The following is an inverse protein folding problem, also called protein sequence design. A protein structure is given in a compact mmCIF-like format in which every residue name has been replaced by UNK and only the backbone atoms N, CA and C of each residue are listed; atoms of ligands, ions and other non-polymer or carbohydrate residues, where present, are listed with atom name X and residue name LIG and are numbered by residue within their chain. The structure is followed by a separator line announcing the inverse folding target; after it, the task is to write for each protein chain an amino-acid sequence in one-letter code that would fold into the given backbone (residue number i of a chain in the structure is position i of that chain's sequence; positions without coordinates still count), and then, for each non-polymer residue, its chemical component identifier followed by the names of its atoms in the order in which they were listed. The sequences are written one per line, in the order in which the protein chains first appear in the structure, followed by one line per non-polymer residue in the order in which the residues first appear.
data_IF_846623276676
#
_entry.id   IF_846623276676
#
_cell.length_a   1.000
_cell.length_b   1.000
_cell.length_c   1.000
_cell.angle_alpha   90.00
_cell.angle_beta   90.00
_cell.angle_gamma   90.00
#
_symmetry.space_group_name_H-M   'P 1'
#
loop_
_entity.id
_entity.type
_entity.pdbx_description
1 polymer ?
#
# COMPACT_ATOMS: atom_id res chain seq x y z
N UNK A 1 22.85 -18.75 -21.21
CA UNK A 1 22.07 -18.71 -19.94
C UNK A 1 22.84 -19.53 -19.01
N UNK A 2 23.00 -19.28 -17.41
CA UNK A 2 24.00 -19.38 -16.57
C UNK A 2 23.57 -20.97 -15.98
N UNK A 3 24.15 -21.93 -15.27
CA UNK A 3 23.87 -23.13 -14.99
C UNK A 3 23.61 -23.49 -13.50
N UNK A 4 22.54 -24.18 -12.74
CA UNK A 4 22.27 -24.17 -11.61
C UNK A 4 23.20 -25.30 -10.72
N UNK A 5 23.57 -24.95 -9.80
CA UNK A 5 24.79 -25.58 -8.90
C UNK A 5 24.07 -26.75 -7.74
N UNK A 6 23.92 -27.72 -8.05
CA UNK A 6 23.23 -28.53 -7.11
C UNK A 6 24.43 -29.07 -5.95
N UNK A 7 23.87 -29.45 -4.54
CA UNK A 7 24.15 -29.83 -3.95
C UNK A 7 24.67 -31.51 -3.26
N UNK A 8 23.93 -31.98 -4.57
CA UNK A 8 24.12 -33.65 -4.68
C UNK A 8 25.56 -34.20 -5.03
N UNK A 9 26.71 -33.62 -5.74
CA UNK A 9 27.60 -33.86 -6.06
C UNK A 9 27.70 -34.31 -7.02
N UNK A 10 28.59 -35.80 -7.17
CA UNK A 10 28.24 -36.16 -8.41
C UNK A 10 27.00 -37.40 -8.60
N UNK A 11 25.96 -37.19 -9.59
CA UNK A 11 25.11 -38.19 -9.56
C UNK A 11 24.94 -39.15 -10.34
N UNK A 12 24.95 -40.22 -10.22
CA UNK A 12 25.04 -41.24 -10.72
C UNK A 12 23.69 -42.10 -11.61
N UNK A 13 22.67 -42.49 -10.62
CA UNK A 13 21.57 -42.80 -11.48
C UNK A 13 20.42 -42.02 -11.89
N UNK A 14 19.88 -41.28 -11.23
CA UNK A 14 18.20 -40.30 -11.58
C UNK A 14 18.92 -38.89 -11.17
N UNK A 15 18.57 -37.98 -12.36
CA UNK A 15 19.45 -36.43 -12.32
C UNK A 15 17.82 -35.82 -11.54
N UNK A 16 16.51 -35.71 -12.15
CA UNK A 16 15.63 -35.81 -11.55
C UNK A 16 15.48 -35.76 -10.02
N UNK A 17 15.08 -36.92 -10.15
CA UNK A 17 14.94 -37.62 -8.66
C UNK A 17 16.22 -36.51 -7.85
N UNK A 18 17.20 -37.02 -7.62
CA UNK A 18 18.16 -35.88 -7.15
C UNK A 18 17.97 -34.73 -7.01
N UNK A 19 17.68 -33.89 -7.83
CA UNK A 19 17.40 -32.26 -7.93
C UNK A 19 16.11 -32.38 -7.11
N UNK A 20 14.93 -33.46 -7.20
CA UNK A 20 13.21 -33.21 -6.41
C UNK A 20 14.24 -32.89 -4.89
N UNK A 21 15.15 -34.06 -4.41
CA UNK A 21 15.00 -33.90 -3.01
C UNK A 21 16.33 -33.01 -2.58
N UNK A 22 17.07 -31.59 -3.95
CA UNK A 22 17.58 -30.67 -3.63
C UNK A 22 16.99 -29.53 -2.99
N UNK A 23 17.78 -28.57 -2.39
CA UNK A 23 16.86 -27.72 -1.56
C UNK A 23 16.31 -26.41 -2.56
N UNK A 24 16.82 -26.75 -3.93
CA UNK A 24 15.94 -25.96 -4.94
C UNK A 24 14.30 -25.86 -4.99
N UNK A 25 14.19 -27.42 -4.75
CA UNK A 25 12.55 -27.83 -4.61
C UNK A 25 11.95 -28.08 -3.52
N UNK A 26 12.38 -27.17 -2.34
CA UNK A 26 11.44 -27.64 -1.11
C UNK A 26 10.24 -26.92 -1.17
N UNK A 27 9.62 -27.64 -0.12
CA UNK A 27 8.33 -27.23 0.10
C UNK A 27 8.19 -25.52 0.38
N UNK A 28 7.45 -24.80 -0.32
CA UNK A 28 7.41 -23.41 0.10
C UNK A 28 6.22 -22.98 0.58
N UNK A 29 6.30 -22.48 2.01
CA UNK A 29 5.16 -22.34 3.06
C UNK A 29 4.78 -20.80 2.63
N UNK A 30 3.76 -20.39 2.39
CA UNK A 30 3.60 -19.09 2.43
C UNK A 30 3.00 -18.22 4.05
N UNK A 31 3.38 -17.26 4.10
CA UNK A 31 2.97 -16.69 5.10
C UNK A 31 1.64 -15.99 5.23
N UNK A 32 0.35 -16.83 6.01
CA UNK A 32 -0.38 -15.91 5.52
C UNK A 32 -0.76 -14.70 6.47
N UNK A 33 -1.65 -13.87 5.92
CA UNK A 33 -2.05 -12.74 6.76
C UNK A 33 -3.48 -12.24 7.83
N UNK A 34 -3.76 -13.57 8.08
CA UNK A 34 -4.44 -13.90 8.99
C UNK A 34 -4.38 -15.37 9.52
N UNK A 35 -4.79 -15.13 11.32
CA UNK A 35 -4.54 -16.33 11.70
C UNK A 35 -3.46 -16.45 13.16
N UNK A 36 -3.18 -18.08 12.87
CA UNK A 36 -1.77 -18.31 13.28
C UNK A 36 -0.95 -18.24 12.44
N UNK A 37 0.19 -17.40 12.94
CA UNK A 37 1.30 -16.96 12.35
C UNK A 37 1.25 -15.93 11.51
N UNK A 38 0.28 -15.19 11.69
CA UNK A 38 0.32 -13.88 10.63
C UNK A 38 0.61 -12.51 11.51
N UNK A 39 0.93 -12.77 12.83
CA UNK A 39 1.77 -11.44 13.42
C UNK A 39 3.13 -10.81 12.73
N UNK A 40 2.96 -9.71 12.53
CA UNK A 40 3.81 -8.95 11.80
C UNK A 40 4.15 -7.65 12.95
N UNK A 41 5.60 -7.45 13.52
CA UNK A 41 6.08 -6.38 14.15
C UNK A 41 5.52 -5.21 14.02
N UNK A 42 6.06 -5.19 12.45
CA UNK A 42 5.88 -3.70 11.89
C UNK A 42 5.48 -4.08 10.57
N UNK A 43 4.24 -3.59 10.16
CA UNK A 43 3.77 -2.89 8.91
C UNK A 43 4.35 -2.84 7.77
N UNK A 44 3.94 -3.56 6.38
CA UNK A 44 4.66 -2.90 4.76
C UNK A 44 4.88 -1.42 5.03
N UNK A 45 4.10 -0.77 5.48
CA UNK A 45 4.23 0.49 5.23
C UNK A 45 4.16 1.81 6.88
N UNK A 46 4.20 0.71 7.97
CA UNK A 46 4.70 1.41 9.24
C UNK A 46 5.47 2.36 9.47
N UNK A 47 5.85 3.23 8.71
CA UNK A 47 6.66 4.42 9.27
C UNK A 47 6.25 6.08 8.16
N UNK A 48 4.91 5.50 7.51
CA UNK A 48 4.69 6.76 6.19
C UNK A 48 3.62 7.48 6.95
N UNK A 49 3.09 7.63 8.19
CA UNK A 49 2.21 7.99 8.87
C UNK A 49 1.92 9.55 9.27
N UNK A 50 3.37 9.77 9.11
CA UNK A 50 3.47 11.89 9.46
C UNK A 50 3.94 12.73 8.33
N UNK A 51 3.80 12.65 7.17
CA UNK A 51 3.97 13.38 6.26
C UNK A 51 2.84 13.39 5.97
N UNK A 52 2.01 14.59 6.71
CA UNK A 52 0.96 15.45 6.39
C UNK A 52 1.10 16.01 5.46
N UNK A 53 0.97 15.56 3.93
CA UNK A 53 0.57 16.40 3.04
C UNK A 53 -0.73 17.22 3.25
N UNK A 54 -0.99 17.76 3.74
CA UNK A 54 -1.99 18.99 3.67
C UNK A 54 -2.44 19.54 3.38
N UNK A 55 -2.61 20.05 2.14
CA UNK A 55 -2.94 20.84 1.12
C UNK A 55 -4.07 21.63 1.77
N UNK A 56 -3.13 22.87 2.59
CA UNK A 56 -3.93 23.70 3.02
C UNK A 56 -4.40 24.46 1.51
N UNK A 57 -4.88 24.45 0.66
CA UNK A 57 -5.27 25.50 -0.14
C UNK A 57 -6.55 25.25 -1.18
N UNK A 58 -7.63 24.44 -0.52
CA UNK A 58 -9.36 24.20 -1.24
C UNK A 58 -9.82 24.85 -0.54
N UNK A 59 -9.70 24.99 0.24
CA UNK A 59 -11.10 26.52 1.03
C UNK A 59 -10.96 27.38 0.21
N UNK A 60 -10.11 27.87 0.10
CA UNK A 60 -10.02 29.86 -0.24
C UNK A 60 -10.42 30.16 -1.90
N UNK A 61 -11.27 28.94 -2.48
CA UNK A 61 -11.74 29.42 -4.06
C UNK A 61 -13.32 30.16 -3.69
N UNK A 62 -13.88 29.09 -2.85
CA UNK A 62 -15.60 28.89 -2.02
C UNK A 62 -16.20 30.22 -2.13
N UNK A 63 -15.07 31.00 -0.79
CA UNK A 63 -15.96 31.63 0.16
C UNK A 63 -16.07 33.14 -0.26
N UNK A 64 -15.14 33.64 -0.95
CA UNK A 64 -14.99 34.92 -1.31
C UNK A 64 -16.12 35.05 -2.77
N UNK A 65 -16.76 34.61 -3.85
CA UNK A 65 -17.48 34.62 -4.50
C UNK A 65 -18.44 35.07 -5.16
N UNK A 66 -19.48 35.22 -3.67
CA UNK A 66 -20.82 35.52 -4.43
C UNK A 66 -20.92 36.96 -3.56
N UNK A 67 -20.88 38.23 -3.90
CA UNK A 67 -21.71 39.05 -3.55
C UNK A 67 -22.36 39.59 -4.55
N UNK A 68 -23.93 39.10 -4.26
CA UNK A 68 -24.65 40.29 -5.36
C UNK A 68 -24.93 42.06 -4.67
N UNK A 69 -23.85 42.77 -5.16
CA UNK A 69 -25.05 44.21 -5.27
C UNK A 69 -26.40 44.13 -5.13
N UNK A 70 -26.66 45.44 -4.20
CA UNK A 70 -27.83 45.73 -5.03
C UNK A 70 -29.33 45.95 -5.34
N UNK A 71 -30.11 46.53 -4.15
CA UNK A 71 -30.77 48.04 -5.32
C UNK A 71 -31.83 48.08 -3.90
N UNK A 72 -32.67 49.30 -4.16
CA UNK A 72 -33.21 50.00 -3.03
C UNK A 72 -34.81 50.47 -3.33
N UNK A 73 -34.97 50.70 -2.04
CA UNK A 73 -36.74 51.79 -2.08
C UNK A 73 -38.06 50.33 -2.17
N UNK A 74 -38.69 50.25 -0.89
CA UNK A 74 -39.21 51.79 -0.15
C UNK A 74 -39.77 51.26 1.23
N UNK A 75 -39.80 51.97 2.03
CA UNK A 75 -40.77 52.64 2.72
C UNK A 75 -41.54 51.21 3.97
N UNK A 76 -42.02 51.53 5.29
CA UNK A 76 -43.01 52.15 5.96
C UNK A 76 -42.18 51.88 7.43
N UNK A 77 -42.16 53.23 8.07
CA UNK A 77 -42.23 52.94 9.77
C UNK A 77 -43.96 52.95 10.49
N UNK A 78 -44.21 52.00 11.42
CA UNK A 78 -45.08 52.44 11.61
C UNK A 78 -45.35 51.08 13.05
N UNK A 79 -45.93 51.06 14.42
CA UNK A 79 -46.47 51.38 15.14
C UNK A 79 -45.13 51.04 16.42
#
# INVERSE_FOLDING_TARGET
MSRYQHKRGKIQDNALEALLHDPLFRQRIEKNSKGKGSYKRKAKHGGKGWQEASGKQAMRFFTTGLLPLRSQLLLIPSF
#
